data_IF_732426195030
#
_entry.id   IF_732426195030
#
_cell.length_a   1.000
_cell.length_b   1.000
_cell.length_c   1.000
_cell.angle_alpha   90.00
_cell.angle_beta   90.00
_cell.angle_gamma   90.00
#
_symmetry.space_group_name_H-M   'P 1'
#
loop_
_entity.id
_entity.type
_entity.pdbx_description
1 polymer ?
#
# COMPACT_ATOMS: atom_id res chain seq x y z
N UNK A 1 17.68 72.12 -28.64
CA UNK A 1 16.49 72.16 -28.11
C UNK A 1 16.39 70.67 -27.87
N UNK A 2 15.83 69.94 -26.66
CA UNK A 2 15.03 68.73 -26.72
C UNK A 2 15.55 67.24 -26.62
N UNK A 3 16.25 66.78 -25.90
CA UNK A 3 15.78 65.43 -25.02
C UNK A 3 15.60 64.34 -25.95
N UNK A 4 16.19 63.47 -25.67
CA UNK A 4 15.57 61.94 -25.15
C UNK A 4 16.70 60.89 -24.94
N UNK A 5 16.93 59.98 -24.08
CA UNK A 5 17.34 58.72 -23.72
C UNK A 5 16.51 57.36 -23.78
N UNK A 6 17.35 56.76 -23.69
CA UNK A 6 17.20 55.48 -25.11
C UNK A 6 15.95 54.29 -24.80
N UNK A 7 15.25 53.72 -25.95
CA UNK A 7 14.41 52.42 -25.56
C UNK A 7 15.13 51.36 -26.39
N UNK A 8 14.49 49.97 -25.35
CA UNK A 8 15.25 48.53 -25.86
C UNK A 8 14.74 47.84 -26.99
N UNK A 9 15.40 46.93 -27.30
CA UNK A 9 14.89 46.11 -28.60
C UNK A 9 13.82 45.69 -28.83
N UNK A 10 13.51 45.28 -30.21
CA UNK A 10 11.92 44.16 -30.59
C UNK A 10 11.93 43.11 -29.62
N UNK A 11 10.79 42.97 -29.26
CA UNK A 11 9.94 41.39 -28.73
C UNK A 11 10.39 39.99 -30.40
N UNK A 12 10.55 38.71 -28.59
CA UNK A 12 10.62 38.00 -29.50
C UNK A 12 9.34 36.45 -30.30
N UNK A 13 9.41 36.35 -31.42
CA UNK A 13 9.03 35.11 -31.93
C UNK A 13 8.93 34.34 -30.55
N UNK A 14 7.17 34.42 -30.35
CA UNK A 14 6.78 33.08 -29.34
C UNK A 14 6.81 32.27 -30.74
N UNK A 15 7.82 30.98 -30.45
CA UNK A 15 7.42 29.72 -30.68
C UNK A 15 6.12 29.27 -30.79
N UNK A 16 5.36 29.04 -31.27
CA UNK A 16 3.94 28.07 -31.54
C UNK A 16 4.33 27.09 -31.40
N UNK A 17 3.58 26.39 -29.83
CA UNK A 17 3.44 25.41 -28.97
C UNK A 17 2.08 24.63 -30.02
N UNK A 18 2.17 24.13 -31.19
CA UNK A 18 1.51 23.00 -31.36
C UNK A 18 0.72 22.35 -30.35
N UNK A 19 -0.23 22.43 -30.19
CA UNK A 19 -1.66 21.64 -29.25
C UNK A 19 -1.40 20.18 -29.51
N UNK A 20 -0.87 19.56 -29.05
CA UNK A 20 -0.51 17.95 -28.87
C UNK A 20 -1.96 17.71 -28.14
N UNK A 21 -2.77 16.52 -28.32
CA UNK A 21 -4.16 16.44 -28.62
C UNK A 21 -4.52 16.33 -26.90
N UNK A 22 -5.69 16.72 -26.45
CA UNK A 22 -6.65 16.37 -25.06
C UNK A 22 -6.33 15.05 -24.99
N UNK A 23 -5.09 14.92 -23.77
CA UNK A 23 -5.35 13.57 -23.33
C UNK A 23 -6.28 13.20 -22.37
N UNK A 24 -7.46 12.22 -22.53
CA UNK A 24 -8.78 12.29 -21.81
C UNK A 24 -7.54 11.57 -20.42
N UNK A 25 -8.21 12.38 -19.13
CA UNK A 25 -7.58 12.20 -18.29
C UNK A 25 -7.70 10.62 -17.91
N UNK A 26 -6.39 9.93 -17.24
CA UNK A 26 -7.13 8.35 -16.58
C UNK A 26 -6.58 8.63 -15.34
N UNK A 27 -8.24 8.14 -15.27
CA UNK A 27 -8.88 7.95 -13.72
C UNK A 27 -8.92 6.74 -13.43
N UNK A 28 -7.67 6.84 -12.17
CA UNK A 28 -7.82 5.20 -11.42
C UNK A 28 -8.45 5.20 -10.53
N UNK A 29 -9.48 4.39 -9.94
CA UNK A 29 -10.10 4.46 -9.17
C UNK A 29 -9.91 3.02 -8.06
N UNK A 30 -10.36 3.29 -6.82
CA UNK A 30 -10.41 2.22 -5.64
C UNK A 30 -10.85 0.75 -5.93
N UNK A 31 -11.74 0.75 -6.96
CA UNK A 31 -12.08 -0.53 -8.06
C UNK A 31 -11.35 -1.38 -8.55
N UNK A 32 -10.34 -0.44 -9.17
CA UNK A 32 -9.16 -1.14 -9.95
C UNK A 32 -7.98 -1.37 -9.26
N UNK A 33 -7.75 -0.62 -8.23
CA UNK A 33 -7.04 -1.21 -7.48
C UNK A 33 -6.90 -2.24 -6.47
N UNK A 34 -8.17 -2.11 -5.79
CA UNK A 34 -9.33 -3.62 -4.97
C UNK A 34 -9.30 -4.98 -5.72
N UNK A 35 -9.41 -4.95 -6.88
CA UNK A 35 -9.19 -6.56 -7.95
C UNK A 35 -7.89 -6.87 -7.85
N UNK A 36 -6.63 -5.66 -8.07
CA UNK A 36 -5.55 -6.35 -7.94
C UNK A 36 -4.66 -6.69 -6.25
N UNK A 37 -4.99 -6.18 -5.32
CA UNK A 37 -4.98 -6.24 -4.02
C UNK A 37 -5.53 -7.75 -3.45
N UNK A 38 -6.01 -8.86 -4.36
CA UNK A 38 -6.34 -9.72 -3.75
C UNK A 38 -5.41 -11.17 -3.45
N UNK A 39 -4.16 -10.33 -3.72
CA UNK A 39 -2.80 -11.59 -3.34
C UNK A 39 -3.00 -11.18 -1.88
N UNK A 40 -3.26 -9.71 -1.25
CA UNK A 40 -2.74 -9.73 0.16
C UNK A 40 -1.41 -9.24 0.45
N UNK A 41 -0.64 -9.40 1.60
CA UNK A 41 0.86 -9.33 2.10
C UNK A 41 1.37 -11.05 2.62
N UNK A 42 0.00 -11.96 2.88
CA UNK A 42 0.58 -12.67 2.96
C UNK A 42 1.02 -12.95 4.83
N UNK A 43 0.54 -13.94 5.78
CA UNK A 43 0.89 -14.15 7.00
C UNK A 43 1.87 -15.30 7.00
N UNK A 44 3.17 -15.12 7.39
CA UNK A 44 3.57 -15.83 8.72
C UNK A 44 3.29 -16.09 9.79
N UNK A 45 3.65 -16.92 10.89
CA UNK A 45 3.41 -17.49 12.00
C UNK A 45 4.65 -17.77 13.01
N UNK A 46 4.79 -17.65 14.49
CA UNK A 46 5.93 -18.55 15.41
C UNK A 46 4.79 -19.02 16.38
N UNK A 47 5.07 -20.18 17.01
CA UNK A 47 5.24 -21.32 16.08
C UNK A 47 5.23 -21.64 14.93
N UNK A 48 5.53 -22.79 14.39
CA UNK A 48 4.65 -23.16 12.62
C UNK A 48 4.05 -24.21 12.85
N UNK A 49 2.84 -24.18 12.07
CA UNK A 49 2.43 -25.59 12.18
C UNK A 49 0.96 -25.26 13.13
N UNK A 50 -0.46 -26.26 12.80
CA UNK A 50 -1.74 -26.27 13.10
C UNK A 50 -2.10 -26.06 14.45
N UNK A 51 -1.22 -26.26 15.17
CA UNK A 51 -1.44 -25.75 16.74
C UNK A 51 -0.73 -24.84 17.60
N UNK A 52 -1.08 -24.30 18.23
CA UNK A 52 -0.62 -23.81 19.40
C UNK A 52 -1.07 -23.79 20.77
N UNK A 53 0.63 -23.75 21.71
CA UNK A 53 0.00 -23.71 23.07
C UNK A 53 -0.60 -22.44 23.52
N UNK A 54 -1.65 -22.72 24.23
CA UNK A 54 -2.42 -21.61 25.02
C UNK A 54 -1.35 -20.84 25.98
N UNK A 55 -0.36 -21.48 26.43
CA UNK A 55 0.88 -21.22 27.69
C UNK A 55 1.88 -20.05 26.50
N UNK A 56 2.09 -19.91 25.33
CA UNK A 56 2.75 -19.43 24.27
C UNK A 56 2.18 -18.83 23.91
N UNK A 57 3.09 -17.49 23.23
CA UNK A 57 2.90 -16.49 22.63
C UNK A 57 2.58 -16.94 21.26
N UNK A 58 1.41 -16.50 20.58
CA UNK A 58 1.88 -16.79 18.50
C UNK A 58 2.24 -15.22 18.55
N UNK A 59 3.16 -15.58 17.60
CA UNK A 59 4.08 -14.34 17.10
C UNK A 59 3.80 -14.07 15.46
N UNK A 60 3.22 -13.38 14.85
CA UNK A 60 2.78 -13.17 13.45
C UNK A 60 3.56 -12.05 12.52
N UNK A 61 4.30 -12.05 11.39
CA UNK A 61 4.39 -10.82 10.89
C UNK A 61 3.87 -11.09 9.06
N UNK A 62 4.14 -9.84 8.48
CA UNK A 62 4.06 -10.27 7.01
C UNK A 62 5.34 -9.41 6.23
N UNK A 63 5.21 -9.57 4.64
CA UNK A 63 5.79 -8.27 3.82
C UNK A 63 5.47 -6.77 4.18
N UNK A 64 6.26 -5.93 4.11
CA UNK A 64 5.68 -4.74 4.46
C UNK A 64 6.48 -4.23 2.90
N UNK A 65 6.83 -4.77 1.80
CA UNK A 65 7.26 -4.42 0.86
C UNK A 65 6.25 -3.77 -0.08
N UNK A 66 6.29 -2.90 -1.03
CA UNK A 66 5.39 -2.13 -1.69
C UNK A 66 4.89 -3.52 -3.64
N UNK A 67 4.20 -3.52 -3.83
CA UNK A 67 3.63 -4.48 -4.60
C UNK A 67 3.47 -3.60 -6.10
N UNK A 68 3.81 -4.17 -6.93
CA UNK A 68 4.23 -3.05 -8.12
C UNK A 68 3.09 -3.76 -8.95
N UNK A 69 1.61 -3.33 -9.96
CA UNK A 69 0.96 -4.04 -10.86
C UNK A 69 0.84 -3.10 -11.48
N UNK A 70 0.12 -4.04 -12.91
CA UNK A 70 -0.13 -3.56 -13.82
C UNK A 70 -1.51 -3.76 -14.27
N UNK A 71 -2.41 -2.89 -14.78
CA UNK A 71 -3.06 -3.31 -14.85
C UNK A 71 -4.02 -2.03 -16.09
N UNK A 72 -5.51 -1.84 -16.41
CA UNK A 72 -5.77 -1.24 -17.62
C UNK A 72 -6.96 -0.28 -16.90
N UNK A 73 -6.66 1.20 -17.53
CA UNK A 73 -7.44 1.98 -16.88
C UNK A 73 -7.94 2.54 -17.98
N UNK A 74 -9.57 2.82 -18.13
CA UNK A 74 -9.81 3.19 -19.72
C UNK A 74 -9.14 2.77 -20.75
N UNK A 75 -8.96 1.91 -20.89
CA UNK A 75 -8.27 0.83 -21.89
C UNK A 75 -6.63 1.41 -22.18
N UNK A 76 -6.29 2.20 -21.26
CA UNK A 76 -4.42 2.63 -21.19
C UNK A 76 -3.75 1.38 -20.14
N UNK A 77 -2.60 1.36 -20.78
CA UNK A 77 -1.94 0.67 -19.55
C UNK A 77 -1.66 1.32 -18.31
N UNK A 78 -1.23 0.75 -17.02
CA UNK A 78 -1.23 1.45 -15.89
C UNK A 78 -0.32 0.72 -15.10
N UNK A 79 0.67 1.65 -14.61
CA UNK A 79 1.81 0.75 -13.40
C UNK A 79 1.51 1.31 -12.52
N UNK A 80 1.00 0.41 -10.93
CA UNK A 80 0.10 0.97 -10.17
C UNK A 80 1.66 0.40 -8.69
N UNK A 81 2.02 1.60 -8.26
CA UNK A 81 2.64 1.08 -6.71
C UNK A 81 1.89 1.43 -5.78
N UNK A 82 1.87 0.33 -5.05
CA UNK A 82 1.32 0.01 -3.31
C UNK A 82 1.87 -0.26 -2.51
N UNK A 83 1.94 0.81 -1.56
CA UNK A 83 3.00 0.74 -0.28
C UNK A 83 1.88 0.08 0.65
N UNK A 84 1.95 -0.42 2.02
CA UNK A 84 1.24 -0.26 3.13
C UNK A 84 1.46 0.60 3.97
N UNK A 85 0.18 0.99 4.16
CA UNK A 85 0.14 1.88 5.22
C UNK A 85 0.10 1.53 6.52
N UNK A 86 -1.13 0.09 6.84
CA UNK A 86 -1.31 0.01 7.86
C UNK A 86 -1.88 -2.07 7.87
N UNK A 87 -1.64 -2.62 9.35
CA UNK A 87 -2.31 -3.81 9.06
C UNK A 87 -3.40 -4.30 10.30
N UNK A 88 -3.89 -4.81 10.23
CA UNK A 88 -5.25 -5.57 11.14
C UNK A 88 -4.90 -6.57 11.39
N UNK A 89 -4.93 -7.63 12.12
CA UNK A 89 -4.79 -8.26 12.63
C UNK A 89 -6.04 -9.13 13.27
N UNK A 90 -6.54 -10.33 12.93
CA UNK A 90 -7.74 -10.71 13.77
C UNK A 90 -6.83 -11.94 14.09
N UNK A 91 -7.44 -12.11 15.57
CA UNK A 91 -6.79 -13.27 15.85
C UNK A 91 -7.91 -14.65 16.11
N UNK A 92 -8.48 -14.23 15.54
CA UNK A 92 -10.11 -15.57 15.49
C UNK A 92 -10.83 -15.60 16.96
N UNK A 93 -10.61 -15.27 17.69
CA UNK A 93 -10.66 -15.12 19.35
C UNK A 93 -11.60 -13.96 19.55
N UNK A 94 -12.35 -13.27 18.68
CA UNK A 94 -12.82 -11.86 18.30
C UNK A 94 -12.10 -10.45 19.27
N UNK A 95 -11.07 -10.79 19.36
CA UNK A 95 -9.70 -9.42 19.56
C UNK A 95 -9.09 -9.11 18.02
N UNK A 96 -8.89 -7.95 18.21
CA UNK A 96 -7.94 -7.31 17.09
C UNK A 96 -6.79 -6.29 17.32
N UNK A 97 -5.45 -6.49 16.53
CA UNK A 97 -4.61 -5.68 16.75
C UNK A 97 -4.20 -5.17 15.53
N UNK A 98 -4.40 -3.46 15.48
CA UNK A 98 -3.48 -2.73 14.33
C UNK A 98 -2.63 -1.92 14.44
N UNK A 99 -1.66 -1.87 13.52
CA UNK A 99 -0.06 -1.32 13.37
C UNK A 99 0.44 -1.38 12.06
N UNK A 100 1.37 -0.09 12.10
CA UNK A 100 1.82 0.50 11.03
C UNK A 100 3.17 -0.61 10.64
N UNK A 101 3.43 -1.47 11.74
CA UNK A 101 4.96 -2.33 12.08
C UNK A 101 4.20 -3.50 11.03
N UNK A 102 4.77 -4.08 9.86
CA UNK A 102 4.66 -5.05 9.72
C UNK A 102 4.68 -6.88 10.71
N UNK A 103 5.03 -6.29 11.46
CA UNK A 103 5.56 -7.45 12.44
C UNK A 103 7.23 -7.91 12.40
N UNK A 104 7.89 -8.67 12.94
CA UNK A 104 9.22 -9.38 13.23
C UNK A 104 8.64 -11.00 13.53
N UNK A 105 9.92 -11.32 13.23
CA UNK A 105 10.07 -12.86 13.85
C UNK A 105 10.77 -13.03 15.32
N UNK A 106 10.82 -13.56 16.06
CA UNK A 106 11.61 -14.49 17.29
C UNK A 106 12.86 -14.03 16.87
N UNK A 107 13.79 -13.41 18.15
CA UNK A 107 13.49 -12.72 18.83
C UNK A 107 13.15 -11.36 18.73
N UNK A 108 13.33 -10.58 18.08
CA UNK A 108 12.67 -8.98 17.98
C UNK A 108 11.22 -8.90 17.41
N UNK A 109 10.74 -9.81 18.19
CA UNK A 109 9.45 -9.87 17.65
C UNK A 109 8.42 -8.58 17.47
N UNK A 110 7.59 -7.98 17.06
CA UNK A 110 6.42 -7.13 17.62
C UNK A 110 5.00 -7.40 17.39
N UNK A 111 4.71 -7.82 16.79
CA UNK A 111 2.81 -8.44 17.09
C UNK A 111 3.29 -9.66 17.56
N UNK A 112 2.53 -9.76 18.46
CA UNK A 112 2.19 -11.20 18.98
C UNK A 112 0.76 -11.21 19.75
N UNK A 113 0.66 -12.24 19.88
CA UNK A 113 -0.95 -12.34 20.54
C UNK A 113 -1.06 -13.65 21.53
N UNK A 114 -1.75 -13.67 22.91
CA UNK A 114 -1.42 -14.49 23.79
C UNK A 114 -3.22 -14.91 24.62
N UNK A 115 -3.42 -16.02 23.83
CA UNK A 115 -4.86 -16.73 23.93
C UNK A 115 -5.01 -17.19 25.35
N UNK A 116 -6.25 -16.91 26.02
CA UNK A 116 -6.30 -17.05 27.12
C UNK A 116 -6.74 -18.51 27.49
N UNK A 117 -7.56 -19.30 26.45
CA UNK A 117 -8.46 -20.53 26.50
C UNK A 117 -8.25 -21.26 25.11
N UNK A 118 -7.94 -22.92 25.24
CA UNK A 118 -7.96 -23.12 24.32
C UNK A 118 -10.01 -23.17 23.48
N UNK A 119 -9.19 -23.66 22.14
CA UNK A 119 -10.18 -23.08 21.30
C UNK A 119 -9.84 -24.26 19.46
N UNK A 120 -10.83 -24.80 18.94
CA UNK A 120 -10.86 -24.98 17.70
C UNK A 120 -11.40 -24.63 16.58
N UNK A 121 -10.23 -24.21 15.52
CA UNK A 121 -10.55 -23.67 14.68
C UNK A 121 -10.46 -21.84 14.51
N UNK A 122 -9.50 -21.67 15.63
CA UNK A 122 -9.32 -20.77 15.27
C UNK A 122 -8.08 -20.13 13.85
N UNK A 123 -8.54 -19.21 13.54
CA UNK A 123 -8.28 -18.46 12.12
C UNK A 123 -7.98 -16.64 12.46
N UNK A 124 -6.60 -16.88 12.26
CA UNK A 124 -5.87 -15.61 12.32
C UNK A 124 -5.65 -15.02 10.46
N UNK A 125 -6.52 -13.71 10.55
CA UNK A 125 -6.64 -13.12 9.40
C UNK A 125 -5.77 -11.89 8.92
N UNK A 126 -5.37 -11.34 7.97
CA UNK A 126 -4.77 -10.04 8.06
C UNK A 126 -5.16 -8.82 6.71
N UNK A 127 -5.86 -7.92 7.80
CA UNK A 127 -6.27 -7.03 6.61
C UNK A 127 -5.02 -6.22 6.12
N UNK A 128 -4.50 -5.88 5.13
CA UNK A 128 -3.77 -4.94 4.77
C UNK A 128 -4.67 -3.45 3.95
N UNK A 129 -4.11 -2.41 4.25
CA UNK A 129 -4.44 -0.84 3.55
C UNK A 129 -2.74 -0.54 3.32
N UNK A 130 -3.07 0.16 2.31
CA UNK A 130 -2.43 0.73 1.01
C UNK A 130 -2.56 1.82 0.82
#
# INVERSE_FOLDING_TARGET
MLLNRPQSAPEEPAAAVEAAGAGVPVVVTSSDVSKVMANGSGITRQPPGAKALVSKIVIVYTSGDSQTMETQVGGAPVTIVATPASYTWDWGDGTTTTTKDPGAAYPDHTVFHKYSHTADNVVISLTTTW
#
